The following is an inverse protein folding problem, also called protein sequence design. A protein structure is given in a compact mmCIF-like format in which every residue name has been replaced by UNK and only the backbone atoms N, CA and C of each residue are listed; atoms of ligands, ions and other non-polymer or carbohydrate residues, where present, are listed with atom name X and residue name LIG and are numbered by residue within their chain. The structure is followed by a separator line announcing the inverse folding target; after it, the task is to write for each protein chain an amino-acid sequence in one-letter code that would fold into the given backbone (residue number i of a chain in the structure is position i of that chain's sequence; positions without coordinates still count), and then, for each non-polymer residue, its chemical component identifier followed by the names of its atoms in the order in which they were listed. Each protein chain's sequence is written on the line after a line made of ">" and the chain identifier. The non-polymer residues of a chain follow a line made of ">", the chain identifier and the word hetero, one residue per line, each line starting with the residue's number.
data_IF_890860578387
#
_entry.id   IF_890860578387
#
_cell.length_a   1.000
_cell.length_b   1.000
_cell.length_c   1.000
_cell.angle_alpha   90.00
_cell.angle_beta   90.00
_cell.angle_gamma   90.00
#
_symmetry.space_group_name_H-M   'P 1'
#
loop_
_entity.id
_entity.type
_entity.pdbx_description
1 polymer ?
#
# COMPACT_ATOMS: atom_id res chain seq x y z
N UNK A 1 15.33 1.82 -16.26
CA UNK A 1 16.39 1.65 -15.16
C UNK A 1 16.25 2.26 -14.51
N UNK A 2 16.07 1.12 -13.18
CA UNK A 2 15.51 1.25 -11.88
C UNK A 2 16.81 1.98 -10.98
N UNK A 3 16.51 3.35 -11.11
CA UNK A 3 17.69 4.10 -9.96
C UNK A 3 17.38 3.60 -8.76
N UNK A 4 18.07 2.71 -7.97
CA UNK A 4 18.04 2.27 -6.87
C UNK A 4 18.56 3.84 -6.00
N UNK A 5 17.17 4.44 -5.41
CA UNK A 5 18.01 5.13 -4.47
C UNK A 5 18.82 5.20 -3.28
N UNK A 6 19.95 5.06 -3.68
CA UNK A 6 20.92 4.74 -2.48
C UNK A 6 21.03 6.24 -1.98
N UNK A 7 21.14 6.12 -0.78
CA UNK A 7 21.11 7.26 0.83
C UNK A 7 22.23 7.62 -0.34
N UNK A 8 22.42 9.54 -0.29
CA UNK A 8 23.34 9.97 -1.19
C UNK A 8 24.50 10.10 0.22
N UNK A 9 24.19 10.24 1.33
CA UNK A 9 25.08 10.03 2.51
C UNK A 9 24.69 9.15 4.11
N UNK A 10 25.52 8.38 4.42
CA UNK A 10 25.42 7.82 5.54
C UNK A 10 24.26 7.80 7.03
N UNK A 11 24.08 9.86 7.00
CA UNK A 11 23.23 9.89 8.02
C UNK A 11 21.80 9.80 7.32
N UNK A 12 21.60 9.90 6.27
CA UNK A 12 20.24 9.76 5.76
C UNK A 12 19.79 8.41 5.68
N UNK A 13 20.73 7.28 5.13
CA UNK A 13 20.75 6.19 5.51
C UNK A 13 20.16 5.48 6.89
N UNK A 14 20.78 6.25 8.05
CA UNK A 14 19.97 5.76 9.73
C UNK A 14 19.09 6.61 9.98
N UNK A 15 18.72 7.46 9.85
CA UNK A 15 17.38 8.57 9.59
C UNK A 15 16.37 7.74 8.70
N UNK A 16 16.42 7.26 7.58
CA UNK A 16 15.63 6.13 7.10
C UNK A 16 15.65 4.87 7.58
N UNK A 17 16.50 4.34 8.55
CA UNK A 17 16.53 3.46 8.80
C UNK A 17 15.93 3.19 10.44
N UNK A 18 15.86 4.09 10.81
CA UNK A 18 15.33 4.13 12.43
C UNK A 18 13.82 4.84 12.14
N UNK A 19 13.26 5.99 11.66
CA UNK A 19 11.98 6.51 11.26
C UNK A 19 11.69 6.23 10.62
N UNK A 20 12.02 5.55 9.57
CA UNK A 20 11.22 4.88 8.51
C UNK A 20 11.00 6.10 7.45
N UNK A 21 11.69 5.79 6.39
CA UNK A 21 11.33 6.64 4.78
C UNK A 21 10.04 6.30 4.42
N UNK A 22 8.96 7.26 4.21
CA UNK A 22 7.37 6.79 3.87
C UNK A 22 7.79 6.45 2.35
N UNK A 23 8.70 6.62 1.64
CA UNK A 23 8.70 6.45 -0.09
C UNK A 23 8.83 4.92 0.52
N UNK A 24 9.10 4.09 1.40
CA UNK A 24 9.57 2.13 1.46
C UNK A 24 8.18 1.83 2.30
N UNK A 25 6.72 2.70 2.32
CA UNK A 25 6.11 2.20 3.01
C UNK A 25 5.01 1.79 2.02
N UNK A 26 5.18 2.73 0.86
CA UNK A 26 4.28 2.23 -0.15
C UNK A 26 4.73 1.33 -1.28
N UNK A 27 5.83 0.28 -0.75
CA UNK A 27 6.69 -0.60 -1.79
C UNK A 27 5.73 -1.77 -1.54
N UNK A 28 5.79 -3.06 -2.42
CA UNK A 28 5.47 -4.21 -2.05
C UNK A 28 5.49 -5.05 -0.47
N UNK A 29 6.80 -4.42 -0.35
CA UNK A 29 7.34 -5.54 0.86
C UNK A 29 6.98 -4.40 2.50
N UNK A 30 6.38 -3.75 2.11
CA UNK A 30 5.96 -2.89 2.88
C UNK A 30 4.64 -3.78 3.48
N UNK A 31 3.35 -4.03 2.62
CA UNK A 31 2.48 -4.69 2.61
C UNK A 31 2.77 -6.12 2.49
N UNK A 32 4.08 -6.76 2.62
CA UNK A 32 4.06 -8.10 3.36
C UNK A 32 4.43 -8.29 4.57
N UNK A 33 5.45 -7.04 5.12
CA UNK A 33 5.64 -6.98 6.62
C UNK A 33 4.44 -6.73 7.44
N UNK A 34 3.28 -6.52 6.61
CA UNK A 34 2.09 -6.57 7.64
C UNK A 34 1.53 -7.63 7.93
N UNK A 35 0.73 -7.63 9.47
CA UNK A 35 0.42 -8.69 9.99
C UNK A 35 -0.64 -9.42 9.48
N UNK A 36 -1.22 -10.33 9.64
CA UNK A 36 -1.75 -11.66 8.95
C UNK A 36 -3.55 -10.84 9.18
N UNK A 37 -3.49 -10.42 10.08
CA UNK A 37 -5.11 -10.22 10.41
C UNK A 37 -5.25 -8.64 9.59
N UNK A 38 -4.22 -7.61 9.49
CA UNK A 38 -4.38 -6.72 8.99
C UNK A 38 -4.37 -6.74 7.54
N UNK A 39 -3.24 -7.82 6.48
CA UNK A 39 -3.63 -8.10 5.68
C UNK A 39 -5.01 -8.53 5.20
N UNK A 40 -5.87 -9.91 6.33
CA UNK A 40 -7.27 -9.93 5.74
C UNK A 40 -8.29 -8.81 5.45
N UNK A 41 -8.41 -8.22 6.56
CA UNK A 41 -8.84 -6.67 6.63
C UNK A 41 -8.92 -6.17 4.96
N UNK A 42 -7.33 -5.47 4.89
CA UNK A 42 -7.48 -5.11 3.36
C UNK A 42 -7.87 -5.89 2.24
N UNK A 43 -7.70 -6.45 2.42
CA UNK A 43 -8.54 -7.64 1.15
C UNK A 43 -10.12 -7.74 1.21
N UNK A 44 -10.50 -7.64 2.36
CA UNK A 44 -12.43 -7.44 2.44
C UNK A 44 -12.45 -6.61 1.74
N UNK A 45 -11.84 -5.49 2.61
CA UNK A 45 -12.27 -3.91 2.98
C UNK A 45 -12.14 -3.49 1.01
N UNK A 46 -10.57 -3.69 0.41
CA UNK A 46 -10.47 -3.62 -1.30
C UNK A 46 -11.80 -4.92 -1.85
N UNK A 47 -12.31 -5.84 -1.51
CA UNK A 47 -13.72 -6.67 -2.02
C UNK A 47 -14.73 -5.67 -2.05
N UNK A 48 -14.97 -5.69 -0.75
CA UNK A 48 -16.41 -4.72 -0.70
C UNK A 48 -16.37 -3.63 -1.24
N UNK A 49 -15.25 -2.98 -1.18
CA UNK A 49 -15.38 -1.71 -2.22
C UNK A 49 -15.26 -1.32 -3.41
N UNK A 50 -14.74 -2.62 -4.29
CA UNK A 50 -15.35 -3.17 -5.70
C UNK A 50 -16.20 -3.27 -6.22
N UNK A 51 -16.93 -4.36 -4.81
CA UNK A 51 -18.68 -4.69 -5.01
C UNK A 51 -19.38 -3.92 -4.87
N UNK A 52 -19.32 -3.11 -4.10
CA UNK A 52 -20.19 -1.88 -3.70
C UNK A 52 -19.97 -0.53 -5.22
N UNK A 53 -19.06 -0.30 -6.09
CA UNK A 53 -18.64 0.06 -6.70
C UNK A 53 -19.51 -0.42 -7.89
N UNK A 54 -19.77 -1.77 -7.97
CA UNK A 54 -19.68 -2.15 -9.44
C UNK A 54 -21.38 -2.76 -9.50
N UNK A 55 -22.04 -2.73 -7.93
CA UNK A 55 -23.36 -2.25 -7.75
C UNK A 55 -24.04 -1.12 -7.87
N UNK A 56 -23.47 -0.20 -7.53
CA UNK A 56 -23.31 1.11 -7.89
C UNK A 56 -24.02 1.61 -9.50
N UNK A 57 -23.07 1.16 -10.05
CA UNK A 57 -22.90 1.12 -11.65
C UNK A 57 -24.23 0.12 -12.04
N UNK A 58 -24.02 -0.84 -11.98
CA UNK A 58 -25.40 -1.89 -12.14
C UNK A 58 -26.93 -0.55 -11.92
N UNK A 59 -26.60 -0.22 -10.51
CA UNK A 59 -28.30 0.01 -10.36
C UNK A 59 -28.22 1.63 -11.17
N UNK A 60 -27.42 2.49 -11.38
CA UNK A 60 -27.25 3.46 -12.12
C UNK A 60 -27.55 3.38 -13.41
N UNK A 61 -27.42 1.88 -13.96
CA UNK A 61 -27.45 1.72 -15.59
C UNK A 61 -29.46 1.08 -15.92
N UNK A 62 -29.48 0.27 -14.77
CA UNK A 62 -30.79 -0.12 -14.95
C UNK A 62 -31.83 0.99 -14.37
N UNK A 63 -31.59 2.03 -13.53
CA UNK A 63 -32.62 3.32 -13.12
C UNK A 63 -32.77 4.02 -14.45
#
# INVERSE_FOLDING_TARGET
>A
MKEENKPFNDVIDHFNKIEGNASNVVSKDAVKKLPKPLKYFGYFMASFLSISILLMIILNLLH
#
